data_IF_512822598619
#
_entry.id   IF_512822598619
#
_cell.length_a   1.000
_cell.length_b   1.000
_cell.length_c   1.000
_cell.angle_alpha   90.00
_cell.angle_beta   90.00
_cell.angle_gamma   90.00
#
_symmetry.space_group_name_H-M   'P 1'
#
loop_
_entity.id
_entity.type
_entity.pdbx_description
1 polymer ?
#
# COMPACT_ATOMS: atom_id res chain seq x y z
N UNK A 1 -7.12 -19.51 15.42
CA UNK A 1 -6.43 -19.80 14.17
C UNK A 1 -6.53 -18.51 13.23
N UNK A 2 -5.29 -17.71 13.33
CA UNK A 2 -5.58 -16.99 12.12
C UNK A 2 -5.10 -16.97 10.78
N UNK A 3 -5.95 -16.06 9.90
CA UNK A 3 -5.60 -16.42 8.13
C UNK A 3 -5.69 -15.64 7.50
N UNK A 4 -4.87 -15.26 6.39
CA UNK A 4 -4.92 -14.49 5.52
C UNK A 4 -6.91 -14.37 5.01
N UNK A 5 -6.89 -13.08 5.16
CA UNK A 5 -8.79 -12.54 4.40
C UNK A 5 -8.32 -11.63 3.17
N UNK A 6 -7.40 -11.05 3.14
CA UNK A 6 -7.51 -10.00 1.48
C UNK A 6 -5.76 -9.64 1.60
N UNK A 7 -6.07 -10.12 0.13
CA UNK A 7 -4.15 -9.79 -0.13
C UNK A 7 -4.34 -8.33 -1.19
N UNK A 8 -3.65 -7.30 -1.23
CA UNK A 8 -3.93 -6.30 -1.88
C UNK A 8 -2.12 -5.83 -2.54
N UNK A 9 -2.10 -5.56 -3.64
CA UNK A 9 -1.02 -4.96 -4.62
C UNK A 9 -1.57 -3.68 -5.05
N UNK A 10 -0.56 -2.55 -4.70
CA UNK A 10 0.01 -1.30 -4.97
C UNK A 10 0.77 -1.14 -6.37
N UNK A 11 0.57 -1.51 -7.28
CA UNK A 11 1.01 -1.33 -8.41
C UNK A 11 2.07 0.02 -8.89
N UNK A 12 1.47 1.27 -8.46
CA UNK A 12 2.05 2.46 -8.58
C UNK A 12 2.26 2.88 -6.91
N UNK A 13 3.01 3.72 -6.57
CA UNK A 13 2.93 4.40 -5.19
C UNK A 13 1.98 5.07 -4.90
N UNK A 14 1.25 5.40 -4.15
CA UNK A 14 0.42 6.33 -3.83
C UNK A 14 -1.04 6.50 -5.12
N UNK A 15 -0.81 5.87 -6.22
CA UNK A 15 -1.84 5.17 -7.57
C UNK A 15 -2.12 4.36 -7.50
N UNK A 16 -3.73 4.02 -6.83
CA UNK A 16 -4.42 2.54 -7.42
C UNK A 16 -3.86 1.46 -6.23
N UNK A 17 -4.47 0.30 -6.60
CA UNK A 17 -4.65 -0.62 -5.54
C UNK A 17 -5.78 -1.76 -6.37
N UNK A 18 -5.24 -2.97 -6.00
CA UNK A 18 -5.58 -3.98 -6.61
C UNK A 18 -5.98 -4.94 -6.20
N UNK A 19 -7.17 -6.33 -5.90
CA UNK A 19 -7.40 -7.20 -4.86
C UNK A 19 -6.41 -8.60 -5.84
N UNK A 20 -5.62 -9.40 -5.15
CA UNK A 20 -5.29 -10.62 -5.15
C UNK A 20 -5.99 -11.86 -4.85
N UNK A 21 -6.29 -13.20 -5.14
CA UNK A 21 -6.74 -13.71 -4.27
C UNK A 21 -5.52 -14.82 -3.93
N UNK A 22 -4.23 -14.96 -4.66
CA UNK A 22 -3.35 -15.14 -4.31
C UNK A 22 -1.90 -14.66 -4.63
N UNK A 23 -0.52 -14.68 -4.42
CA UNK A 23 0.51 -13.90 -4.97
C UNK A 23 1.92 -15.21 -4.61
N UNK A 24 2.74 -15.10 -5.13
CA UNK A 24 4.19 -16.00 -5.19
C UNK A 24 5.27 -14.93 -4.85
N UNK A 25 5.35 -15.20 -3.40
CA UNK A 25 6.41 -14.41 -2.81
C UNK A 25 7.86 -14.65 -3.11
N UNK A 26 9.03 -13.94 -3.28
CA UNK A 26 10.14 -13.89 -3.31
C UNK A 26 10.98 -13.16 -2.14
N UNK A 27 11.67 -14.29 -1.94
CA UNK A 27 12.48 -14.10 -0.63
C UNK A 27 13.31 -12.54 -0.72
N UNK A 28 13.32 -11.87 0.22
CA UNK A 28 13.69 -10.37 -0.29
C UNK A 28 13.95 -9.45 -1.07
N UNK A 29 12.55 -9.70 -1.55
CA UNK A 29 11.61 -8.58 -2.43
C UNK A 29 10.43 -8.28 -2.05
N UNK A 30 9.62 -7.59 -2.17
CA UNK A 30 8.49 -6.80 -2.37
C UNK A 30 7.48 -8.10 -2.78
N UNK A 31 5.99 -7.39 -2.75
CA UNK A 31 4.93 -8.70 -3.74
C UNK A 31 5.22 -8.21 -5.12
N UNK A 32 5.28 -8.94 -6.05
CA UNK A 32 5.40 -8.57 -7.48
C UNK A 32 4.69 -7.57 -7.86
N UNK A 33 5.04 -6.62 -8.68
CA UNK A 33 4.76 -5.42 -8.84
C UNK A 33 3.76 -4.38 -7.99
N UNK A 34 4.51 -4.52 -6.60
CA UNK A 34 4.20 -3.63 -5.62
C UNK A 34 4.88 -3.03 -5.39
N UNK A 35 4.58 -1.14 -5.71
CA UNK A 35 5.44 -0.04 -5.72
C UNK A 35 6.27 -0.32 -6.89
N UNK A 36 6.09 -0.70 -7.86
CA UNK A 36 6.80 -1.02 -9.12
C UNK A 36 7.08 0.44 -9.76
N UNK A 37 5.91 1.13 -9.48
CA UNK A 37 6.07 2.53 -10.23
C UNK A 37 6.18 4.04 -9.14
N UNK A 38 6.67 4.76 -9.16
CA UNK A 38 6.58 5.59 -8.73
C UNK A 38 6.03 7.31 -9.49
N UNK A 39 5.07 8.24 -9.40
CA UNK A 39 4.98 9.43 -9.70
C UNK A 39 5.84 10.26 -9.21
N UNK A 40 7.43 10.97 -9.76
CA UNK A 40 7.83 11.83 -9.31
C UNK A 40 7.62 13.20 -9.30
N UNK A 41 7.54 14.14 -8.84
CA UNK A 41 6.88 15.68 -8.86
C UNK A 41 8.27 16.52 -9.64
N UNK A 42 7.76 17.58 -9.65
CA UNK A 42 9.09 18.58 -10.60
C UNK A 42 10.28 19.24 -9.90
N UNK A 43 10.24 19.00 -8.43
CA UNK A 43 11.15 18.92 -7.67
C UNK A 43 12.35 17.80 -6.92
N UNK A 44 11.89 16.73 -7.89
CA UNK A 44 12.45 15.00 -7.44
C UNK A 44 13.33 15.43 -8.36
N UNK A 45 14.82 14.56 -8.60
CA UNK A 45 15.54 14.02 -9.01
C UNK A 45 15.90 12.38 -9.32
N UNK A 46 15.17 11.72 -8.78
CA UNK A 46 14.53 10.39 -9.21
C UNK A 46 14.75 9.88 -10.19
N UNK A 47 15.48 8.89 -10.76
CA UNK A 47 15.19 7.96 -12.10
C UNK A 47 14.24 7.31 -11.69
N UNK A 48 14.65 5.92 -9.89
CA UNK A 48 14.15 4.93 -10.04
C UNK A 48 14.96 3.92 -10.15
N UNK A 49 16.49 3.92 -10.41
CA UNK A 49 17.37 3.30 -10.57
C UNK A 49 17.54 2.92 -8.81
N UNK A 50 17.52 3.58 -8.14
CA UNK A 50 17.94 3.25 -6.85
C UNK A 50 16.47 3.76 -5.73
N UNK A 51 16.24 2.64 -4.86
CA UNK A 51 14.93 3.56 -3.89
C UNK A 51 15.35 4.75 -3.30
N UNK A 52 14.28 5.51 -3.53
CA UNK A 52 13.73 6.57 -2.97
C UNK A 52 12.93 7.09 -2.26
N UNK A 53 13.22 7.77 -1.16
CA UNK A 53 12.19 8.62 0.27
C UNK A 53 10.91 9.03 -0.61
N UNK A 54 9.98 8.80 0.24
CA UNK A 54 8.38 9.47 -0.01
C UNK A 54 8.61 11.22 -0.60
N UNK A 55 9.62 11.50 -0.04
CA UNK A 55 9.26 13.05 -0.19
C UNK A 55 9.23 12.97 -2.02
N UNK A 56 10.05 12.27 -2.88
CA UNK A 56 10.55 12.75 -4.14
C UNK A 56 9.34 12.27 -4.63
N UNK A 57 8.33 12.28 -4.00
CA UNK A 57 6.52 11.19 -5.48
C UNK A 57 5.33 12.24 -4.39
N UNK A 58 4.45 12.10 -5.66
CA UNK A 58 3.65 12.70 -5.63
C UNK A 58 2.49 11.69 -4.78
N UNK A 59 1.91 11.97 -3.61
CA UNK A 59 1.43 10.94 -2.71
C UNK A 59 -0.13 11.64 -1.66
N UNK A 60 -0.06 10.83 -1.57
CA UNK A 60 -2.27 10.10 -1.06
C UNK A 60 -2.19 11.64 0.24
N UNK A 61 -1.34 11.31 1.09
CA UNK A 61 -0.91 12.35 2.16
C UNK A 61 -0.73 14.15 1.69
N UNK A 62 -0.74 14.31 0.42
CA UNK A 62 -0.76 16.03 -0.05
C UNK A 62 -1.98 15.75 -1.13
N UNK A 63 -1.83 14.80 -1.72
CA UNK A 63 -2.93 14.85 -3.31
C UNK A 63 -3.90 13.69 -2.64
N UNK A 64 -5.33 13.80 -1.64
CA UNK A 64 -6.14 12.87 -0.96
C UNK A 64 -6.89 12.41 -2.53
N UNK A 65 -7.00 12.93 -3.54
CA UNK A 65 -7.78 12.50 -4.42
C UNK A 65 -7.19 10.99 -5.21
N UNK A 66 -5.92 11.02 -5.29
CA UNK A 66 -5.22 9.73 -5.85
C UNK A 66 -5.67 8.21 -4.55
N UNK A 67 -5.74 8.35 -3.67
CA UNK A 67 -6.55 7.24 -2.53
C UNK A 67 -7.95 6.94 -3.39
N UNK A 68 -8.25 7.42 -4.12
CA UNK A 68 -9.03 6.85 -4.59
C UNK A 68 -9.29 5.98 -6.07
N UNK A 69 -7.68 5.85 -6.48
CA UNK A 69 -7.65 5.42 -7.22
C UNK A 69 -7.89 3.79 -7.65
N UNK A 70 -8.32 2.82 -8.12
CA UNK A 70 -8.33 1.69 -8.47
C UNK A 70 -7.16 1.55 -9.79
N UNK A 71 -6.76 -0.38 -9.61
CA UNK A 71 -5.54 -0.90 -10.50
C UNK A 71 -6.83 -1.80 -11.19
N UNK A 72 -5.54 -2.55 -11.93
CA UNK A 72 -5.42 -3.89 -12.50
C UNK A 72 -4.58 -4.32 -13.41
N UNK A 73 -4.02 -4.84 -13.51
CA UNK A 73 -2.97 -5.00 -14.44
C UNK A 73 -3.43 -6.50 -14.85
N UNK A 74 -3.01 -6.18 -16.54
CA UNK A 74 -2.68 -6.98 -17.38
C UNK A 74 -1.11 -7.40 -18.04
N UNK A 75 -1.66 -9.38 -17.19
CA UNK A 75 0.16 -9.52 -17.13
C UNK A 75 0.37 -10.19 -18.60
N UNK A 76 -0.75 -10.91 -19.60
CA UNK A 76 -0.37 -10.95 -20.76
C UNK A 76 0.18 -10.06 -21.67
N UNK A 77 -0.14 -8.87 -21.84
CA UNK A 77 -0.53 -7.62 -22.53
C UNK A 77 0.51 -6.17 -21.68
N UNK A 78 1.10 -6.42 -20.84
CA UNK A 78 1.41 -5.53 -19.61
C UNK A 78 1.07 -4.13 -19.57
N UNK A 79 -0.13 -4.42 -19.51
CA UNK A 79 -0.80 -3.41 -19.28
C UNK A 79 -1.69 -2.74 -18.16
N UNK A 80 -1.55 -1.50 -17.56
CA UNK A 80 -2.22 -1.28 -16.55
C UNK A 80 -3.51 -0.16 -16.82
N UNK A 81 -4.80 -0.72 -16.28
CA UNK A 81 -5.71 0.13 -16.49
C UNK A 81 -6.03 0.68 -14.82
N UNK A 82 -6.60 1.98 -14.61
CA UNK A 82 -6.65 2.87 -13.71
C UNK A 82 -7.96 3.27 -13.87
N UNK A 83 -8.43 3.30 -12.51
CA UNK A 83 -10.40 3.43 -12.60
C UNK A 83 -10.26 4.87 -11.35
N UNK A 84 -10.86 5.66 -11.82
CA UNK A 84 -11.23 6.71 -10.65
C UNK A 84 -12.41 7.61 -10.31
N UNK A 85 -13.44 7.23 -9.45
CA UNK A 85 -15.15 8.07 -9.74
C UNK A 85 -15.51 9.91 -10.48
N UNK A 86 -14.16 10.20 -10.58
CA UNK A 86 -13.92 11.47 -11.60
C UNK A 86 -13.27 11.21 -12.72
N UNK A 87 -13.09 10.54 -13.21
CA UNK A 87 -12.02 10.23 -14.54
C UNK A 87 -12.38 8.65 -14.90
N UNK A 88 -12.71 9.16 -16.51
CA UNK A 88 -12.73 7.97 -17.35
C UNK A 88 -11.47 6.90 -17.24
N UNK A 89 -11.80 5.43 -17.19
CA UNK A 89 -11.10 4.85 -16.86
C UNK A 89 -9.34 5.07 -17.84
N UNK A 90 -7.91 4.96 -17.77
CA UNK A 90 -6.99 4.58 -18.51
C UNK A 90 -6.31 3.81 -18.57
N UNK A 91 -6.00 3.53 -19.64
CA UNK A 91 -5.37 2.42 -19.89
C UNK A 91 -3.92 2.63 -20.64
N UNK A 92 -3.04 2.13 -20.35
CA UNK A 92 -1.11 2.70 -20.18
C UNK A 92 -0.24 1.36 -20.57
N UNK A 93 0.77 1.28 -20.93
CA UNK A 93 1.82 0.70 -20.68
C UNK A 93 2.97 1.48 -20.11
N UNK A 94 2.76 1.02 -18.36
CA UNK A 94 3.34 2.21 -17.28
C UNK A 94 5.31 2.42 -17.90
N UNK A 95 5.64 1.41 -18.57
CA UNK A 95 7.04 1.44 -19.12
C UNK A 95 7.66 2.46 -20.22
N UNK A 96 5.84 2.59 -20.48
CA UNK A 96 6.75 2.97 -22.05
C UNK A 96 5.77 4.71 -22.61
N UNK A 97 4.40 4.41 -21.62
CA UNK A 97 3.33 5.61 -21.70
C UNK A 97 2.91 6.23 -20.21
N UNK A 98 4.09 6.26 -19.52
CA UNK A 98 4.20 7.11 -18.43
C UNK A 98 3.46 9.00 -18.69
N UNK A 99 3.51 9.65 -19.33
CA UNK A 99 3.14 10.56 -19.52
C UNK A 99 1.65 10.48 -19.75
N UNK A 100 1.02 9.57 -19.70
CA UNK A 100 -0.74 9.68 -20.03
C UNK A 100 -0.97 9.41 -18.51
N UNK A 101 -0.56 8.71 -17.76
CA UNK A 101 -0.72 8.82 -16.52
C UNK A 101 -0.56 10.62 -15.84
N UNK A 102 0.34 11.27 -16.03
CA UNK A 102 0.51 12.06 -15.23
C UNK A 102 -0.34 12.90 -16.28
N UNK A 103 -0.66 13.60 -17.91
CA UNK A 103 -1.78 14.08 -17.80
C UNK A 103 -3.04 13.66 -17.04
N UNK A 104 -3.78 12.37 -17.32
CA UNK A 104 -4.86 11.86 -16.34
C UNK A 104 -5.16 12.37 -14.91
N UNK A 105 -3.72 12.31 -14.12
CA UNK A 105 -3.75 12.38 -13.08
C UNK A 105 -4.09 14.50 -12.56
N UNK A 106 -3.99 15.07 -13.89
CA UNK A 106 -4.03 16.52 -13.85
C UNK A 106 -5.31 16.77 -12.57
N UNK A 107 -5.03 17.94 -12.03
CA UNK A 107 -6.06 17.95 -11.13
C UNK A 107 -6.00 16.89 -9.64
N UNK A 108 -5.64 16.29 -9.87
CA UNK A 108 -5.42 15.70 -8.49
C UNK A 108 -4.77 16.03 -7.47
N UNK A 109 -3.29 16.31 -7.90
CA UNK A 109 -2.31 16.97 -6.83
C UNK A 109 -3.09 18.57 -6.61
N UNK A 110 -2.34 19.34 -5.53
CA UNK A 110 -3.64 20.71 -5.48
C UNK A 110 -2.42 21.74 -5.49
N UNK A 111 -2.65 23.05 -6.58
CA UNK A 111 -1.94 23.73 -7.24
C UNK A 111 -0.79 24.17 -6.28
N UNK A 112 -0.75 24.17 -4.99
CA UNK A 112 0.01 24.75 -4.08
C UNK A 112 1.06 23.81 -3.70
N UNK A 113 1.33 22.48 -4.35
CA UNK A 113 1.73 21.60 -4.04
C UNK A 113 2.86 21.26 -5.41
N UNK A 114 3.88 20.59 -5.12
CA UNK A 114 4.64 20.43 -5.79
C UNK A 114 4.15 19.21 -7.31
N UNK A 115 4.17 19.63 -8.41
CA UNK A 115 3.27 18.87 -9.35
C UNK A 115 4.25 17.64 -9.91
N UNK A 116 3.14 16.27 -10.12
CA UNK A 116 3.59 15.28 -10.85
C UNK A 116 4.23 15.53 -12.18
N UNK A 117 5.15 15.42 -12.44
CA UNK A 117 6.00 15.04 -13.85
C UNK A 117 6.47 14.19 -14.97
N UNK A 118 6.83 12.94 -13.97
CA UNK A 118 6.99 12.11 -14.63
C UNK A 118 6.80 10.25 -14.20
N UNK A 119 6.85 9.18 -14.58
CA UNK A 119 6.70 7.94 -13.98
C UNK A 119 7.76 7.41 -14.23
N UNK A 120 8.18 6.63 -12.77
CA UNK A 120 9.62 6.26 -12.35
C UNK A 120 9.29 5.12 -12.45
N UNK A 121 10.21 3.99 -12.95
CA UNK A 121 10.41 2.39 -12.82
C UNK A 121 11.09 2.17 -11.44
N UNK A 122 10.66 1.36 -10.40
CA UNK A 122 11.64 0.87 -9.42
C UNK A 122 12.58 -0.36 -9.95
N UNK A 123 13.76 -0.35 -10.05
CA UNK A 123 14.80 -0.93 -10.75
C UNK A 123 14.96 -2.13 -9.80
N UNK A 124 15.12 -2.05 -8.41
CA UNK A 124 15.67 -3.11 -7.14
C UNK A 124 14.47 -3.71 -6.59
N UNK A 125 13.92 -2.72 -6.40
CA UNK A 125 12.56 -3.45 -4.88
C UNK A 125 11.59 -2.22 -5.09
N UNK A 126 10.07 -2.34 -4.71
CA UNK A 126 9.42 -1.39 -5.02
C UNK A 126 9.54 -0.44 -4.39
N UNK A 127 8.93 0.94 -4.90
CA UNK A 127 9.04 2.33 -3.75
C UNK A 127 8.38 2.35 -2.47
N UNK A 128 8.56 1.36 -1.91
CA UNK A 128 8.26 1.39 -0.89
C UNK A 128 8.32 2.59 0.27
N UNK A 129 7.54 2.78 1.92
CA UNK A 129 8.10 3.41 2.62
C UNK A 129 9.26 3.27 3.56
N UNK A 130 9.69 2.04 2.99
CA UNK A 130 11.26 1.98 3.89
C UNK A 130 12.19 1.46 2.77
N UNK A 131 13.42 1.85 2.87
CA UNK A 131 14.55 1.47 2.37
C UNK A 131 14.78 -0.19 2.20
N UNK A 132 14.38 -1.06 2.79
CA UNK A 132 14.17 -2.25 2.87
C UNK A 132 13.24 -3.12 2.02
N UNK A 133 12.89 -4.07 1.18
CA UNK A 133 11.91 -4.95 0.38
C UNK A 133 10.93 -5.21 1.61
N UNK A 134 9.80 -4.20 2.10
CA UNK A 134 8.44 -4.36 3.36
C UNK A 134 7.52 -5.16 2.10
N UNK A 135 7.23 -5.88 2.84
CA UNK A 135 4.98 -6.17 2.73
C UNK A 135 4.48 -5.77 3.84
N UNK A 136 3.81 -5.18 3.81
CA UNK A 136 2.88 -5.07 5.10
C UNK A 136 1.58 -5.95 5.32
N UNK A 137 1.57 -6.03 6.72
CA UNK A 137 1.02 -7.23 7.55
C UNK A 137 -0.42 -6.87 8.21
N UNK A 138 -1.85 -6.85 8.29
CA UNK A 138 -2.53 -5.55 9.20
C UNK A 138 -3.46 -6.44 9.10
N UNK A 139 -3.79 -6.77 10.78
CA UNK A 139 -5.36 -7.22 11.25
C UNK A 139 -6.30 -6.45 11.57
N UNK A 140 -7.17 -7.30 11.25
CA UNK A 140 -8.75 -6.91 10.92
C UNK A 140 -9.27 -6.87 12.07
N UNK A 141 -8.76 -7.72 13.19
CA UNK A 141 -9.09 -6.91 14.57
C UNK A 141 -9.24 -5.64 14.69
N UNK A 142 -7.51 -5.69 15.17
CA UNK A 142 -7.09 -4.00 14.71
C UNK A 142 -8.08 -2.84 14.24
N UNK A 143 -7.99 -3.01 13.01
CA UNK A 143 -9.03 -2.34 12.08
C UNK A 143 -10.60 -2.46 12.61
N UNK A 144 -11.27 -3.34 12.92
CA UNK A 144 -12.48 -2.90 13.72
C UNK A 144 -12.38 -2.27 14.84
N UNK A 145 -11.23 -2.39 16.10
CA UNK A 145 -11.17 -1.67 17.24
C UNK A 145 -11.07 -0.33 16.56
N UNK A 146 -10.56 0.40 15.69
CA UNK A 146 -10.30 1.58 15.60
C UNK A 146 -11.95 2.07 14.65
N UNK A 147 -12.65 1.25 13.96
CA UNK A 147 -13.74 1.52 13.38
C UNK A 147 -14.89 1.52 14.69
N UNK A 148 -14.81 0.99 15.72
CA UNK A 148 -15.60 1.37 16.65
C UNK A 148 -15.30 2.29 17.46
N UNK A 149 -13.83 2.96 17.77
CA UNK A 149 -13.45 3.92 18.22
C UNK A 149 -14.19 5.40 17.41
N UNK A 150 -14.05 5.06 15.90
CA UNK A 150 -14.45 5.93 15.11
C UNK A 150 -15.97 6.27 15.32
N UNK A 151 -16.93 5.19 15.79
CA UNK A 151 -18.01 5.07 15.71
C UNK A 151 -18.82 5.15 14.36
N UNK A 152 -18.46 4.66 13.13
CA UNK A 152 -18.86 4.60 11.82
C UNK A 152 -17.81 3.34 11.19
N UNK A 153 -18.25 2.90 10.16
CA UNK A 153 -17.33 1.69 9.47
C UNK A 153 -16.23 2.64 8.56
N UNK A 154 -15.34 2.16 8.55
CA UNK A 154 -14.22 2.97 8.23
C UNK A 154 -13.73 1.36 7.04
N UNK A 155 -13.12 1.62 5.41
CA UNK A 155 -12.90 1.09 4.70
C UNK A 155 -10.86 0.95 5.12
N UNK A 156 -10.83 -0.56 5.38
CA UNK A 156 -9.45 -0.75 5.57
C UNK A 156 -8.33 -0.73 4.16
N UNK A 157 -8.72 -0.25 3.14
CA UNK A 157 -8.40 0.34 2.01
C UNK A 157 -7.50 1.23 2.40
N UNK A 158 -7.94 2.07 3.48
CA UNK A 158 -6.97 3.45 3.62
C UNK A 158 -5.35 3.16 4.20
N UNK A 159 -5.20 1.88 4.68
CA UNK A 159 -4.23 2.10 5.29
C UNK A 159 -2.78 1.46 4.19
N UNK A 160 -3.48 0.73 3.24
CA UNK A 160 -2.95 0.80 1.86
C UNK A 160 -2.42 -0.44 1.90
N UNK A 161 -2.29 -1.73 2.93
CA UNK A 161 -1.85 -3.01 3.41
C UNK A 161 -1.62 -4.04 2.59
N UNK A 162 -0.73 -4.64 2.53
CA UNK A 162 -0.45 -5.81 1.39
C UNK A 162 -1.32 -7.08 1.59
N UNK A 163 -1.27 -7.71 3.16
CA UNK A 163 -2.33 -8.81 3.75
C UNK A 163 -2.54 -8.63 4.55
N UNK A 164 -4.22 -8.58 4.37
CA UNK A 164 -4.89 -8.72 5.59
C UNK A 164 -5.48 -10.01 6.72
N UNK A 165 -5.05 -10.17 7.69
CA UNK A 165 -5.21 -11.43 8.68
C UNK A 165 -6.26 -11.06 9.05
N UNK A 166 -6.98 -12.39 9.97
CA UNK A 166 -8.20 -11.78 11.08
C UNK A 166 -7.99 -13.38 11.84
N UNK A 167 -8.56 -13.13 12.97
CA UNK A 167 -8.43 -14.09 13.48
C UNK A 167 -7.41 -13.83 15.14
N UNK A 168 -6.25 -12.94 14.77
CA UNK A 168 -5.64 -12.44 15.95
C UNK A 168 -6.45 -11.57 17.24
N UNK A 169 -6.20 -11.20 18.76
CA UNK A 169 -6.21 -10.04 18.93
C UNK A 169 -6.72 -8.59 18.31
N UNK A 170 -6.86 -7.68 18.53
CA UNK A 170 -6.64 -6.79 18.09
C UNK A 170 -5.04 -5.45 18.86
N UNK A 171 -4.27 -5.50 18.29
CA UNK A 171 -2.95 -5.39 18.20
C UNK A 171 -1.89 -6.24 18.57
N UNK A 172 -2.35 -7.43 18.48
CA UNK A 172 -1.69 -8.71 18.82
C UNK A 172 -0.62 -8.52 17.45
N UNK A 173 -0.40 -8.08 16.07
CA UNK A 173 0.22 -7.63 15.13
C UNK A 173 1.58 -6.74 16.31
N UNK A 174 1.28 -6.18 16.62
CA UNK A 174 2.69 -5.70 17.37
C UNK A 174 3.75 -6.62 17.88
N UNK A 175 2.95 -7.35 18.58
CA UNK A 175 3.93 -8.20 19.50
C UNK A 175 4.81 -9.46 18.56
N UNK A 176 4.24 -9.35 17.30
CA UNK A 176 5.34 -10.18 16.33
C UNK A 176 6.30 -9.00 16.12
N UNK A 177 6.75 -8.53 15.77
CA UNK A 177 8.14 -7.13 15.94
C UNK A 177 9.14 -7.97 16.68
N UNK A 178 9.95 -8.01 15.59
CA UNK A 178 11.60 -9.06 15.95
C UNK A 178 11.27 -10.30 15.55
N UNK A 179 9.87 -10.82 15.70
CA UNK A 179 10.07 -12.42 15.22
C UNK A 179 10.01 -12.64 13.95
N UNK A 180 9.88 -14.22 13.80
CA UNK A 180 9.43 -14.66 12.26
C UNK A 180 7.77 -15.06 12.82
N UNK A 181 6.93 -14.78 11.55
CA UNK A 181 5.27 -15.30 11.17
C UNK A 181 5.87 -16.06 9.90
N UNK A 182 4.89 -17.50 10.29
CA UNK A 182 4.74 -18.20 8.65
C UNK A 182 3.36 -17.97 7.98
N UNK A 183 3.25 -18.02 6.84
CA UNK A 183 1.99 -17.76 6.11
C UNK A 183 2.19 -18.60 5.05
N UNK A 184 0.96 -19.81 5.28
CA UNK A 184 1.31 -20.74 4.27
C UNK A 184 2.24 -21.54 4.29
N UNK A 185 3.45 -21.80 3.14
CA UNK A 185 4.87 -21.59 3.25
C UNK A 185 6.00 -20.93 3.06
N UNK A 186 5.69 -19.16 3.67
CA UNK A 186 6.45 -18.19 3.56
C UNK A 186 6.80 -17.99 4.67
N UNK A 187 8.01 -17.68 5.06
CA UNK A 187 8.46 -16.98 6.44
C UNK A 187 8.68 -15.62 6.49
N UNK A 188 7.98 -14.70 6.92
CA UNK A 188 8.37 -13.35 6.79
C UNK A 188 8.86 -13.04 8.27
N UNK A 189 10.09 -12.43 8.27
CA UNK A 189 10.43 -11.46 9.81
C UNK A 189 9.75 -10.54 9.59
N UNK A 190 9.07 -9.97 10.77
CA UNK A 190 8.44 -8.83 11.05
C UNK A 190 9.26 -7.41 11.73
N UNK A 191 9.60 -6.18 11.19
CA UNK A 191 10.74 -5.60 11.24
C UNK A 191 10.07 -4.86 12.39
N UNK A 192 8.87 -3.99 12.45
CA UNK A 192 8.91 -2.99 12.61
C UNK A 192 6.87 -2.50 12.57
N UNK A 193 6.56 -1.46 13.48
CA UNK A 193 4.84 -0.79 13.27
C UNK A 193 5.21 -0.26 12.43
N UNK A 194 4.01 -0.12 11.34
CA UNK A 194 4.05 1.41 10.24
C UNK A 194 3.21 2.73 10.76
N UNK A 195 4.59 3.12 11.04
CA UNK A 195 3.44 4.48 11.15
C UNK A 195 2.59 4.87 10.50
N UNK A 196 1.49 5.56 10.37
CA UNK A 196 0.84 6.32 9.77
C UNK A 196 0.62 7.81 9.34
N UNK A 197 0.20 8.33 8.41
CA UNK A 197 0.55 9.53 7.74
C UNK A 197 -1.15 9.79 7.34
N UNK A 198 -1.05 11.53 6.91
CA UNK A 198 -2.38 11.64 6.36
C UNK A 198 -3.18 11.22 5.15
N UNK A 199 -2.32 10.36 5.01
CA UNK A 199 -3.00 9.76 3.53
C UNK A 199 -4.04 8.78 3.99
N UNK A 200 -4.75 8.04 5.21
CA UNK A 200 -5.07 7.82 5.50
C UNK A 200 -6.18 8.12 5.78
N UNK A 201 -6.51 9.33 6.13
CA UNK A 201 -7.56 10.47 6.34
C UNK A 201 -8.47 10.05 5.08
N UNK A 202 -8.26 9.98 4.10
CA UNK A 202 -9.15 10.02 2.67
C UNK A 202 -9.81 8.66 2.50
N UNK A 203 -10.58 9.20 2.10
CA UNK A 203 -11.74 8.19 1.84
C UNK A 203 -11.41 7.17 0.84
N UNK A 204 -10.92 6.06 0.62
CA UNK A 204 -10.52 5.60 -0.78
C UNK A 204 -11.74 4.83 -1.78
N UNK A 205 -13.04 5.11 -1.97
CA UNK A 205 -13.90 5.52 -2.39
C UNK A 205 -14.08 6.87 -3.55
N UNK A 206 -13.82 8.26 -2.88
CA UNK A 206 -13.90 9.30 -3.38
C UNK A 206 -12.91 10.14 -3.33
N UNK A 207 -11.31 9.64 -2.33
CA UNK A 207 -10.62 10.50 -1.73
C UNK A 207 -10.33 12.09 -1.20
N UNK A 208 -11.88 12.28 -1.03
CA UNK A 208 -11.88 13.08 -0.08
C UNK A 208 -11.50 12.56 1.15
N UNK A 209 -11.11 13.75 2.64
CA UNK A 209 -11.02 13.85 4.04
C UNK A 209 -12.19 13.48 4.40
N UNK A 210 -12.46 12.20 5.30
CA UNK A 210 -13.86 12.08 5.95
C UNK A 210 -13.62 11.31 7.19
N UNK A 211 -12.43 11.41 7.80
CA UNK A 211 -12.13 10.96 9.10
C UNK A 211 -10.37 11.05 9.53
N UNK A 212 -10.48 11.63 10.77
CA UNK A 212 -9.26 11.90 11.71
C UNK A 212 -8.93 10.60 11.64
N UNK A 213 -8.23 9.66 11.30
CA UNK A 213 -7.38 8.20 11.34
C UNK A 213 -6.25 8.46 12.22
N UNK A 214 -5.72 9.39 12.21
CA UNK A 214 -4.47 9.72 13.52
C UNK A 214 -4.68 10.32 14.75
N UNK A 215 -5.72 10.99 14.37
CA UNK A 215 -6.70 11.86 15.85
C UNK A 215 -7.50 10.67 16.75
N UNK A 216 -7.79 9.32 15.84
CA UNK A 216 -8.20 8.34 16.03
C UNK A 216 -6.89 7.20 17.29
N UNK A 217 -5.96 6.68 16.22
CA UNK A 217 -4.84 6.38 16.48
C UNK A 217 -3.95 7.15 17.86
N UNK A 218 -3.73 8.32 18.31
CA UNK A 218 -3.32 9.07 19.43
C UNK A 218 -4.53 8.85 20.36
N UNK A 219 -5.21 8.13 20.44
CA UNK A 219 -6.07 7.74 21.99
C UNK A 219 -5.88 6.12 22.15
N UNK A 220 -4.62 5.63 21.43
CA UNK A 220 -4.06 4.54 22.39
C UNK A 220 -2.31 5.14 22.30
N UNK A 221 -2.32 6.49 22.09
CA UNK A 221 -0.74 6.85 22.77
C UNK A 221 0.46 6.48 21.56
N UNK A 222 -0.07 6.58 20.36
CA UNK A 222 0.78 5.81 19.01
C UNK A 222 -0.10 6.17 17.66
N UNK A 223 0.63 6.52 16.56
CA UNK A 223 -0.01 6.57 15.20
C UNK A 223 0.36 5.34 14.37
N UNK A 224 1.19 4.24 14.86
CA UNK A 224 0.69 3.12 14.03
C UNK A 224 0.02 1.90 13.84
N UNK A 225 -0.57 1.55 12.87
CA UNK A 225 -1.13 0.23 12.83
C UNK A 225 -0.58 -0.62 11.60
N UNK A 226 -0.85 -1.68 11.38
CA UNK A 226 -0.07 -2.93 10.85
C UNK A 226 1.30 -2.94 10.93
N UNK A 227 1.90 -3.88 10.27
CA UNK A 227 3.27 -4.08 10.79
C UNK A 227 4.16 -4.09 9.53
N UNK A 228 5.37 -4.01 9.04
CA UNK A 228 6.10 -4.60 8.30
C UNK A 228 7.09 -6.20 8.16
N UNK A 229 7.00 -6.78 7.45
CA UNK A 229 7.85 -7.69 7.15
C UNK A 229 8.63 -7.99 6.22
N UNK A 230 9.25 -8.58 6.23
CA UNK A 230 10.78 -8.97 5.38
C UNK A 230 10.37 -10.44 4.97
N UNK A 231 10.47 -11.06 3.54
CA UNK A 231 10.23 -12.44 3.44
C UNK A 231 11.71 -13.20 3.50
N UNK A 232 11.69 -13.85 3.93
CA UNK A 232 12.77 -14.89 4.47
C UNK A 232 13.10 -16.32 3.31
N UNK A 233 11.54 -16.45 3.15
CA UNK A 233 11.99 -17.48 1.94
C UNK A 233 10.86 -17.20 1.46
N UNK A 234 10.69 -17.98 0.28
CA UNK A 234 9.75 -17.79 -1.46
C UNK A 234 8.31 -18.90 -1.19
N UNK A 235 7.82 -18.63 -1.47
CA UNK A 235 6.78 -19.63 -1.81
C UNK A 235 5.48 -18.88 -2.23
N UNK A 236 3.89 -18.93 -2.50
CA UNK A 236 2.50 -18.81 -2.36
C UNK A 236 1.99 -18.19 -1.49
N UNK A 237 1.21 -17.57 -1.03
CA UNK A 237 0.57 -16.96 -0.16
C UNK A 237 -0.70 -16.72 -0.84
N UNK A 238 -2.04 -17.54 -0.21
CA UNK A 238 -3.86 -17.32 -0.65
C UNK A 238 -4.26 -17.17 0.32
N UNK A 239 -5.81 -16.56 -0.07
CA UNK A 239 -6.55 -16.56 0.88
C UNK A 239 -6.82 -17.68 1.60
N UNK A 240 -7.44 -17.27 2.49
CA UNK A 240 -7.40 -18.89 3.69
C UNK A 240 -6.08 -19.24 4.20
N UNK A 241 -5.01 -19.21 3.43
CA UNK A 241 -3.56 -19.52 4.53
C UNK A 241 -3.86 -18.97 5.73
N UNK A 242 -3.10 -19.99 6.55
CA UNK A 242 -3.06 -19.61 7.93
C UNK A 242 -1.65 -19.12 7.98
N UNK A 243 -1.87 -17.92 9.42
CA UNK A 243 -0.38 -17.72 9.85
C UNK A 243 -0.39 -17.93 11.31
N UNK A 244 1.16 -18.70 11.45
CA UNK A 244 1.62 -19.13 12.74
C UNK A 244 2.88 -18.13 13.15
N UNK A 245 2.87 -17.41 14.67
CA UNK A 245 3.87 -17.11 15.42
C UNK A 245 5.22 -17.60 15.74
N UNK A 246 6.14 -17.82 15.04
CA UNK A 246 7.73 -18.33 15.28
C UNK A 246 7.71 -18.18 16.11
#
# INVERSE_FOLDING_TARGET
>A
MIKVVEIWRHPIKSHGREPLDHVAVTAGQTLPLDRAWAVAHEKSDTDGSEWASYINFSRGAKAPLLMAINATWDDQNHLMTLTHPSKEPLTFDPDREGSKLIEWTKGMVPENRAQSTRLVRAQKTGMTDTDYPSISIGNMATHRAIEQKHGRPLSNLRWRCNIWVDGAAPWEEFEWVGKSIQIGGVVLKIEAPVTRCLATTANPQTGMRDADTLGILDTWDHQEMTVYGVASTSGPISIGDELQVM
#
